data_IF_861012873692
#
_entry.id   IF_861012873692
#
_cell.length_a   1.000
_cell.length_b   1.000
_cell.length_c   1.000
_cell.angle_alpha   90.00
_cell.angle_beta   90.00
_cell.angle_gamma   90.00
#
_symmetry.space_group_name_H-M   'P 1'
#
loop_
_entity.id
_entity.type
_entity.pdbx_description
1 polymer ?
#
# COMPACT_ATOMS: atom_id res chain seq x y z
N UNK A 1 -4.21 4.13 23.41
CA UNK A 1 -3.44 4.30 22.00
C UNK A 1 -3.60 3.00 21.03
N UNK A 2 -4.21 2.84 20.47
CA UNK A 2 -4.28 1.40 19.59
C UNK A 2 -3.39 0.82 18.99
N UNK A 3 -2.74 0.04 18.63
CA UNK A 3 -1.58 -0.19 17.31
C UNK A 3 -2.65 -1.26 16.78
N UNK A 4 -2.32 -1.15 15.85
CA UNK A 4 -2.71 -2.15 14.37
C UNK A 4 -1.53 -2.26 13.71
N UNK A 5 -1.70 -3.18 13.10
CA UNK A 5 -0.52 -3.95 11.89
C UNK A 5 -0.97 -3.08 10.46
N UNK A 6 -0.02 -2.90 9.52
CA UNK A 6 0.21 -2.27 8.10
C UNK A 6 -0.69 -3.63 7.62
N UNK A 7 -1.84 -3.30 6.93
CA UNK A 7 -1.99 -4.60 5.76
C UNK A 7 -0.87 -4.98 4.87
N UNK A 8 -0.12 -3.61 4.45
CA UNK A 8 0.35 -3.76 3.10
C UNK A 8 1.96 -4.74 3.59
N UNK A 9 2.72 -4.24 4.62
CA UNK A 9 3.63 -4.25 5.09
C UNK A 9 3.89 -5.01 6.30
N UNK A 10 2.99 -5.31 7.20
CA UNK A 10 2.91 -6.22 8.36
C UNK A 10 3.79 -5.26 9.82
N UNK A 11 4.17 -3.81 9.45
CA UNK A 11 4.42 -2.73 10.18
C UNK A 11 3.76 -2.52 11.46
N UNK A 12 4.01 -2.35 12.71
CA UNK A 12 3.17 -1.74 13.83
C UNK A 12 3.09 -0.78 13.90
N UNK A 13 2.12 0.02 13.87
CA UNK A 13 1.93 1.25 13.66
C UNK A 13 0.18 1.96 14.49
N UNK A 14 0.31 3.05 15.28
CA UNK A 14 -0.55 3.71 15.65
C UNK A 14 -1.81 3.87 14.45
N UNK A 15 -2.70 3.97 14.47
CA UNK A 15 -3.76 3.96 14.07
C UNK A 15 -4.21 5.24 14.18
N UNK A 16 -4.10 5.86 12.69
CA UNK A 16 -4.25 7.13 12.08
C UNK A 16 -5.40 7.55 11.08
N UNK A 17 -5.24 6.57 9.83
CA UNK A 17 -6.10 6.94 9.24
C UNK A 17 -6.23 5.23 7.82
N UNK A 18 -7.74 5.15 8.13
CA UNK A 18 -8.29 4.04 7.31
C UNK A 18 -8.36 4.48 5.43
N UNK A 19 -8.25 3.72 4.97
CA UNK A 19 -8.41 3.59 3.45
C UNK A 19 -8.68 2.74 2.55
N UNK A 20 -10.04 3.21 1.07
CA UNK A 20 -10.32 2.57 1.37
C UNK A 20 -9.53 2.16 -0.61
N UNK A 21 -10.04 0.64 -0.44
CA UNK A 21 -9.02 0.05 -1.55
C UNK A 21 -10.13 -1.30 -2.16
N UNK A 22 -10.57 -1.38 -3.71
CA UNK A 22 -11.30 -2.22 -4.07
C UNK A 22 -12.19 -2.45 -3.03
N UNK A 23 -13.32 -1.63 -2.88
CA UNK A 23 -14.18 -1.84 -2.07
C UNK A 23 -13.73 -2.16 -0.08
N UNK A 24 -12.83 -2.64 0.26
CA UNK A 24 -12.07 -3.27 1.37
C UNK A 24 -11.79 -1.46 2.28
N UNK A 25 -11.68 -1.49 3.42
CA UNK A 25 -11.33 -0.82 4.73
C UNK A 25 -9.65 -1.74 4.71
N UNK A 26 -8.28 -0.66 4.02
CA UNK A 26 -7.20 -1.17 5.36
C UNK A 26 -6.94 0.10 6.04
N UNK A 27 -5.65 -0.83 6.21
CA UNK A 27 -4.76 -0.23 7.30
C UNK A 27 -3.30 0.36 7.05
N UNK A 28 -3.10 1.09 6.48
CA UNK A 28 -1.46 1.90 5.93
C UNK A 28 -0.35 2.71 6.82
N UNK A 29 0.53 2.56 7.16
CA UNK A 29 1.66 2.86 8.07
C UNK A 29 2.05 3.98 6.86
N UNK A 30 2.38 5.04 7.46
CA UNK A 30 2.61 6.52 6.78
C UNK A 30 3.67 6.44 5.44
N UNK A 31 4.66 5.69 5.31
CA UNK A 31 5.38 5.01 4.34
C UNK A 31 4.32 4.61 3.21
N UNK A 32 3.11 3.72 3.46
CA UNK A 32 2.64 3.28 2.66
C UNK A 32 0.89 4.03 2.13
N UNK A 33 1.06 4.96 3.15
CA UNK A 33 0.20 6.14 2.67
C UNK A 33 0.85 7.20 1.37
N UNK A 34 1.82 7.24 1.40
CA UNK A 34 2.84 7.94 0.42
C UNK A 34 2.48 6.98 -1.03
N UNK A 35 2.38 5.78 -0.85
CA UNK A 35 2.49 5.01 -2.08
C UNK A 35 1.18 4.85 -2.49
N UNK A 36 0.29 4.46 -1.75
CA UNK A 36 -1.21 4.57 -1.69
C UNK A 36 -1.81 6.06 -2.60
N UNK A 37 -1.44 7.41 -2.20
CA UNK A 37 -1.82 8.01 -2.97
C UNK A 37 -1.19 8.60 -4.50
N UNK A 38 0.03 7.74 -4.95
CA UNK A 38 0.36 7.51 -6.10
C UNK A 38 -0.05 6.64 -6.55
N UNK A 39 -0.29 6.02 -6.27
CA UNK A 39 -1.49 4.38 -6.60
C UNK A 39 -2.96 4.95 -7.35
N UNK A 40 -3.39 5.49 -6.25
CA UNK A 40 -4.51 5.89 -6.69
C UNK A 40 -4.40 7.20 -7.67
N UNK A 41 -3.97 7.98 -8.14
CA UNK A 41 -3.37 8.92 -9.16
C UNK A 41 -3.42 7.80 -10.43
N UNK A 42 -2.26 6.69 -10.51
CA UNK A 42 -2.86 5.90 -11.38
C UNK A 42 -3.66 5.31 -11.83
N UNK A 43 -4.50 4.56 -10.69
CA UNK A 43 -6.18 4.42 -10.74
C UNK A 43 -6.63 4.82 -11.42
N UNK A 44 -7.05 6.15 -11.23
CA UNK A 44 -7.93 7.06 -11.77
C UNK A 44 -7.65 7.45 -12.88
N UNK A 45 -6.71 7.20 -13.79
CA UNK A 45 -6.22 7.42 -15.21
C UNK A 45 -6.33 5.98 -16.04
N UNK A 46 -6.33 5.04 -15.39
CA UNK A 46 -6.91 3.66 -15.52
C UNK A 46 -8.14 3.42 -16.02
N UNK A 47 -8.43 2.33 -17.18
CA UNK A 47 -9.39 1.59 -17.26
C UNK A 47 -9.60 0.56 -15.79
N UNK A 48 -10.67 -0.13 -15.55
CA UNK A 48 -11.61 -0.85 -14.83
C UNK A 48 -10.52 -2.21 -14.48
N UNK A 49 -10.33 -2.78 -15.42
CA UNK A 49 -9.28 -4.08 -15.66
C UNK A 49 -7.88 -3.71 -15.53
N UNK A 50 -7.45 -2.66 -15.58
CA UNK A 50 -6.23 -2.11 -15.19
C UNK A 50 -6.04 -1.73 -14.01
N UNK A 51 -7.15 -0.93 -13.08
CA UNK A 51 -7.10 -0.74 -12.01
C UNK A 51 -6.93 -1.84 -10.86
N UNK A 52 -7.33 -2.91 -11.44
CA UNK A 52 -7.87 -4.24 -10.34
C UNK A 52 -6.08 -4.87 -10.18
N UNK A 53 -5.62 -4.80 -11.11
CA UNK A 53 -4.22 -5.30 -11.33
C UNK A 53 -2.98 -4.27 -10.91
N UNK A 54 -3.34 -3.16 -10.59
CA UNK A 54 -2.89 -1.81 -9.98
C UNK A 54 -2.61 -2.15 -8.60
N UNK A 55 -4.05 -2.08 -7.83
CA UNK A 55 -4.38 -2.50 -6.57
C UNK A 55 -3.95 -3.84 -5.80
N UNK A 56 -3.95 -5.14 -6.99
CA UNK A 56 -3.05 -6.38 -6.51
C UNK A 56 -1.68 -6.10 -5.89
N UNK A 57 -0.99 -5.68 -7.38
CA UNK A 57 0.58 -5.33 -7.08
C UNK A 57 1.04 -4.46 -5.92
N UNK A 58 -0.21 -3.14 -5.45
CA UNK A 58 0.13 -2.51 -4.51
C UNK A 58 0.31 -3.26 -3.02
N UNK A 59 -0.96 -3.99 -2.84
CA UNK A 59 -1.06 -4.76 -2.11
C UNK A 59 0.17 -5.93 -1.28
N UNK A 60 0.70 -6.67 -2.74
CA UNK A 60 1.69 -7.71 -2.88
C UNK A 60 2.78 -6.71 -2.76
N UNK A 61 3.37 -5.03 -2.53
CA UNK A 61 4.18 -4.30 -2.83
C UNK A 61 5.38 -4.83 -3.52
N UNK A 62 4.46 -5.02 -5.23
CA UNK A 62 4.65 -5.22 -6.44
C UNK A 62 4.69 -4.31 -7.05
N UNK A 63 4.65 -2.71 -6.35
CA UNK A 63 3.61 -1.85 -7.33
C UNK A 63 4.96 -1.14 -8.07
N UNK A 64 6.59 -1.50 -7.99
CA UNK A 64 7.06 -0.45 -8.69
C UNK A 64 7.70 0.93 -8.03
N UNK A 65 6.31 1.30 -6.90
CA UNK A 65 6.40 2.55 -6.35
C UNK A 65 6.71 2.69 -5.46
N UNK A 66 6.67 1.88 -4.16
CA UNK A 66 7.61 1.27 -2.66
C UNK A 66 8.99 0.48 -3.10
N UNK A 67 9.12 0.29 -3.98
CA UNK A 67 10.50 -0.87 -4.03
C UNK A 67 11.56 -0.47 -2.94
N UNK A 68 11.05 -1.44 -1.49
CA UNK A 68 11.89 -1.85 -0.58
C UNK A 68 13.35 -1.92 -1.09
N UNK A 69 13.81 -0.87 -1.62
CA UNK A 69 15.24 -1.18 -1.67
C UNK A 69 16.03 -2.53 -0.65
N UNK A 70 16.30 -3.30 -1.69
CA UNK A 70 16.83 -4.34 -1.95
C UNK A 70 17.77 -4.01 0.22
N UNK A 71 16.81 -5.11 1.06
CA UNK A 71 17.85 -5.12 2.14
C UNK A 71 18.81 -6.20 1.53
N UNK A 72 19.46 -5.62 1.45
CA UNK A 72 20.86 -6.40 0.94
C UNK A 72 21.14 -7.09 2.60
N UNK A 73 20.87 -8.49 2.99
CA UNK A 73 21.18 -9.35 3.98
C UNK A 73 22.56 -9.75 3.53
N UNK A 74 23.65 -9.05 3.37
CA UNK A 74 24.97 -9.20 3.58
C UNK A 74 25.19 -10.11 5.00
N UNK A 75 24.85 -11.93 4.60
CA UNK A 75 25.31 -12.20 5.46
C UNK A 75 27.18 -12.71 5.43
#
# INVERSE_FOLDING_TARGET
MIKVTCDRCEDKMNIQNQYRINDKWVDLCDGCETAYLKMSKKVEKANNNYSQNIFKSFMEGKDGITSRSEHTTNY
#
